data_IF_689214253832
#
_entry.id   IF_689214253832
#
_cell.length_a   1.000
_cell.length_b   1.000
_cell.length_c   1.000
_cell.angle_alpha   90.00
_cell.angle_beta   90.00
_cell.angle_gamma   90.00
#
_symmetry.space_group_name_H-M   'P 1'
#
loop_
_entity.id
_entity.type
_entity.pdbx_description
1 polymer ?
#
# COMPACT_ATOMS: atom_id res chain seq x y z
N UNK A 1 43.66 20.66 41.18
CA UNK A 1 42.47 20.10 40.10
C UNK A 1 42.76 21.41 38.78
N UNK A 2 43.29 22.23 39.23
CA UNK A 2 43.53 22.96 38.03
C UNK A 2 44.44 22.80 37.17
N UNK A 3 45.68 22.84 37.70
CA UNK A 3 46.75 22.21 36.70
C UNK A 3 46.96 20.95 36.04
N UNK A 4 46.06 20.33 37.00
CA UNK A 4 45.71 18.65 35.67
C UNK A 4 44.97 18.42 35.12
N UNK A 5 43.80 19.45 34.94
CA UNK A 5 43.14 20.38 33.38
C UNK A 5 43.85 21.47 32.66
N UNK A 6 44.96 21.56 32.72
CA UNK A 6 45.87 22.29 32.13
C UNK A 6 46.69 21.34 31.39
N UNK A 7 46.93 20.30 32.27
CA UNK A 7 48.29 19.40 31.23
C UNK A 7 47.04 18.69 30.44
N UNK A 8 46.08 18.17 30.56
CA UNK A 8 44.87 17.48 29.94
C UNK A 8 44.60 18.47 28.69
N UNK A 9 44.75 19.21 28.52
CA UNK A 9 44.04 20.89 27.66
C UNK A 9 45.56 20.41 26.40
N UNK A 10 46.52 20.58 27.06
CA UNK A 10 47.86 20.50 26.28
C UNK A 10 48.20 19.09 25.56
N UNK A 11 47.84 17.68 26.04
CA UNK A 11 48.09 16.49 25.76
C UNK A 11 47.09 16.34 24.27
N UNK A 12 45.40 16.87 24.98
CA UNK A 12 44.40 16.83 23.62
C UNK A 12 44.98 18.01 22.66
N UNK A 13 45.66 18.99 22.74
CA UNK A 13 46.03 20.33 21.81
C UNK A 13 47.15 19.04 20.72
N UNK A 14 48.47 18.22 21.70
CA UNK A 14 49.00 17.92 21.13
C UNK A 14 48.75 16.00 20.43
N UNK A 15 47.54 16.02 20.61
CA UNK A 15 46.87 14.84 20.23
C UNK A 15 46.33 15.18 19.10
N UNK A 16 45.81 16.00 18.85
CA UNK A 16 44.45 17.27 17.70
C UNK A 16 46.02 17.77 16.69
N UNK A 17 47.00 17.86 17.60
CA UNK A 17 48.05 18.53 16.26
C UNK A 17 48.79 17.21 15.30
N UNK A 18 48.96 16.44 16.33
CA UNK A 18 49.73 15.27 15.89
C UNK A 18 48.88 14.12 15.07
N UNK A 19 47.58 14.52 14.84
CA UNK A 19 46.10 13.76 14.37
C UNK A 19 45.67 14.18 12.75
N UNK A 20 46.13 15.95 12.86
CA UNK A 20 46.54 16.98 11.42
C UNK A 20 47.65 16.80 11.14
N UNK A 21 48.73 16.46 11.68
CA UNK A 21 49.47 16.26 10.82
C UNK A 21 50.12 15.16 10.30
N UNK A 22 49.23 13.85 10.24
CA UNK A 22 49.07 12.86 10.23
C UNK A 22 48.20 12.67 9.09
N UNK A 23 47.12 13.38 9.28
CA UNK A 23 45.70 13.90 8.32
C UNK A 23 46.75 14.23 7.14
N UNK A 24 47.83 14.86 6.74
CA UNK A 24 48.10 15.75 5.35
C UNK A 24 48.89 14.70 4.46
N UNK A 25 48.03 13.22 4.68
CA UNK A 25 48.29 12.24 3.98
C UNK A 25 47.12 12.21 2.89
N UNK A 26 46.78 13.29 1.89
CA UNK A 26 46.29 12.76 1.18
C UNK A 26 44.95 13.01 0.89
N UNK A 27 44.03 13.98 1.76
CA UNK A 27 42.71 13.85 1.55
C UNK A 27 42.26 15.27 0.27
N UNK A 28 43.28 14.90 -1.02
CA UNK A 28 42.48 15.58 -2.13
C UNK A 28 42.55 14.93 -2.83
N UNK A 29 42.33 13.89 -2.86
CA UNK A 29 41.89 12.30 -4.27
C UNK A 29 40.66 11.43 -3.84
N UNK A 30 39.97 11.87 -2.88
CA UNK A 30 38.79 10.98 -3.11
C UNK A 30 37.63 11.67 -2.57
N UNK A 31 37.20 12.35 -3.08
CA UNK A 31 35.84 13.29 -3.09
C UNK A 31 35.23 12.88 -4.33
N UNK A 32 36.04 12.10 -5.16
CA UNK A 32 35.36 11.41 -6.74
C UNK A 32 35.00 10.06 -6.61
N UNK A 33 36.15 9.53 -5.73
CA UNK A 33 35.92 7.99 -5.20
C UNK A 33 34.55 7.88 -4.32
N UNK A 34 34.06 8.78 -3.08
CA UNK A 34 33.35 8.80 -2.15
C UNK A 34 32.23 9.29 -2.73
N UNK A 35 32.17 10.21 -4.20
CA UNK A 35 31.14 10.87 -4.66
C UNK A 35 30.61 9.85 -5.63
N UNK A 36 31.51 8.98 -5.91
CA UNK A 36 31.04 7.45 -6.86
C UNK A 36 30.47 6.41 -6.50
N UNK A 37 31.17 6.31 -4.92
CA UNK A 37 30.37 5.16 -4.02
C UNK A 37 29.39 5.52 -3.63
N UNK A 38 28.99 6.44 -3.35
CA UNK A 38 27.50 6.78 -2.73
C UNK A 38 26.58 7.42 -3.88
N UNK A 39 26.98 7.57 -4.85
CA UNK A 39 26.31 7.20 -6.31
C UNK A 39 26.12 6.31 -6.93
N UNK A 40 27.15 5.21 -6.73
CA UNK A 40 26.81 3.34 -6.87
C UNK A 40 25.57 2.91 -5.69
N UNK A 41 25.89 3.48 -4.38
CA UNK A 41 24.55 3.23 -3.47
C UNK A 41 23.53 3.72 -3.62
N UNK A 42 23.18 4.79 -4.17
CA UNK A 42 22.14 5.32 -4.81
C UNK A 42 21.40 5.27 -5.81
N UNK A 43 21.81 3.96 -7.18
CA UNK A 43 21.43 3.65 -7.87
C UNK A 43 20.35 2.74 -7.71
N UNK A 44 19.03 3.61 -7.53
CA UNK A 44 17.39 2.37 -7.33
C UNK A 44 17.32 2.09 -8.64
N UNK A 45 17.31 0.59 -8.33
CA UNK A 45 17.20 -0.69 -9.49
C UNK A 45 15.78 -0.87 -9.56
N UNK A 46 15.34 -0.70 -11.22
CA UNK A 46 13.94 -0.83 -10.97
C UNK A 46 13.14 -1.86 -10.94
N UNK A 47 14.06 -3.01 -10.98
CA UNK A 47 13.71 -4.42 -10.59
C UNK A 47 11.86 -5.04 -10.90
N UNK A 48 11.93 -4.85 -12.42
CA UNK A 48 10.48 -4.86 -13.01
C UNK A 48 9.90 -6.07 -12.70
N UNK A 49 10.96 -7.44 -12.06
CA UNK A 49 10.02 -8.63 -11.98
C UNK A 49 9.89 -8.52 -10.43
N UNK A 50 10.23 -8.09 -9.73
CA UNK A 50 10.03 -8.04 -8.47
C UNK A 50 8.24 -7.18 -8.07
N UNK A 51 8.29 -6.37 -8.94
CA UNK A 51 6.80 -5.64 -9.22
C UNK A 51 5.83 -6.41 -9.79
N UNK A 52 6.43 -7.12 -10.89
CA UNK A 52 5.59 -8.75 -11.21
C UNK A 52 4.89 -9.37 -10.33
N UNK A 53 6.44 -10.03 -9.51
CA UNK A 53 5.90 -10.27 -8.22
C UNK A 53 4.95 -10.30 -7.25
N UNK A 54 5.30 -8.82 -6.75
CA UNK A 54 4.06 -8.16 -5.94
C UNK A 54 2.77 -7.71 -6.86
N UNK A 55 2.30 -7.42 -8.03
CA UNK A 55 1.46 -8.08 -8.19
C UNK A 55 0.63 -9.29 -8.57
N UNK A 56 0.63 -10.41 -8.81
CA UNK A 56 0.79 -11.82 -8.59
C UNK A 56 -0.08 -11.95 -7.37
N UNK A 57 1.01 -11.58 -6.03
CA UNK A 57 0.60 -12.14 -4.88
C UNK A 57 -0.74 -10.89 -4.36
N UNK A 58 -0.78 -9.88 -5.03
CA UNK A 58 -1.68 -8.71 -4.67
C UNK A 58 -3.37 -9.19 -5.37
N UNK A 59 -2.96 -9.74 -6.65
CA UNK A 59 -3.99 -10.35 -7.74
C UNK A 59 -4.87 -11.69 -6.61
N UNK A 60 -3.48 -12.15 -6.29
CA UNK A 60 -4.15 -13.84 -5.65
C UNK A 60 -4.81 -13.72 -4.82
N UNK A 61 -4.53 -12.30 -3.81
CA UNK A 61 -5.08 -12.34 -2.22
C UNK A 61 -6.48 -11.99 -2.72
N UNK A 62 -6.41 -10.44 -3.56
CA UNK A 62 -7.88 -10.07 -3.82
C UNK A 62 -8.63 -11.12 -4.32
N UNK A 63 -7.94 -11.93 -5.11
CA UNK A 63 -8.94 -12.84 -5.92
C UNK A 63 -9.21 -14.51 -4.69
N UNK A 64 -8.65 -14.50 -3.58
CA UNK A 64 -8.77 -15.33 -2.55
C UNK A 64 -9.88 -14.64 -1.84
N UNK A 65 -9.95 -13.23 -1.39
CA UNK A 65 -11.42 -12.89 -0.89
C UNK A 65 -12.45 -13.23 -2.12
N UNK A 66 -12.34 -12.89 -3.10
CA UNK A 66 -13.84 -12.99 -4.16
C UNK A 66 -14.41 -13.91 -3.33
N UNK A 67 -13.42 -15.34 -3.97
CA UNK A 67 -13.38 -16.88 -3.49
C UNK A 67 -14.24 -17.18 -1.77
N UNK A 68 -13.47 -16.51 -1.16
CA UNK A 68 -13.90 -16.50 0.38
C UNK A 68 -15.34 -15.91 0.65
N UNK A 69 -15.55 -14.58 -0.47
CA UNK A 69 -16.49 -13.92 0.17
C UNK A 69 -18.01 -14.59 -0.39
N UNK A 70 -17.46 -15.23 -1.51
CA UNK A 70 -18.33 -15.92 -2.80
C UNK A 70 -18.58 -17.44 -2.10
N UNK A 71 -17.89 -17.64 -1.05
CA UNK A 71 -18.04 -19.11 0.30
C UNK A 71 -19.32 -18.68 0.85
N UNK A 72 -18.75 -17.49 1.82
CA UNK A 72 -18.88 -17.42 3.29
C UNK A 72 -20.51 -16.63 2.76
N UNK A 73 -20.74 -16.00 1.49
CA UNK A 73 -22.04 -15.46 1.43
C UNK A 73 -23.38 -15.99 1.56
N UNK A 74 -23.52 -17.23 1.18
CA UNK A 74 -24.22 -18.26 1.49
C UNK A 74 -24.60 -19.07 3.22
N UNK A 75 -23.35 -18.93 3.78
CA UNK A 75 -23.44 -19.17 5.66
C UNK A 75 -24.10 -18.01 6.39
N UNK A 76 -23.42 -16.80 5.81
CA UNK A 76 -23.85 -15.55 6.21
C UNK A 76 -24.98 -15.68 7.10
N UNK A 77 -25.57 -15.52 8.62
CA UNK A 77 -26.83 -15.58 9.34
C UNK A 77 -27.58 -14.53 8.96
N UNK A 78 -28.88 -14.56 9.08
CA UNK A 78 -30.21 -14.03 8.72
C UNK A 78 -30.93 -13.45 9.75
N UNK A 79 -29.77 -12.94 10.79
CA UNK A 79 -30.17 -12.41 12.02
C UNK A 79 -30.48 -11.03 11.83
N UNK A 80 -31.24 -10.28 13.03
CA UNK A 80 -31.15 -8.73 12.98
C UNK A 80 -29.69 -8.18 12.58
N UNK A 81 -29.24 -6.92 12.24
CA UNK A 81 -27.68 -6.57 12.57
C UNK A 81 -27.45 -6.55 13.70
N UNK A 82 -26.27 -6.19 14.01
CA UNK A 82 -25.71 -5.89 15.58
C UNK A 82 -25.97 -4.57 15.64
N UNK A 83 -26.05 -3.90 16.64
CA UNK A 83 -25.98 -2.77 17.36
C UNK A 83 -24.77 -2.12 16.94
N UNK A 84 -25.14 -1.09 16.61
CA UNK A 84 -23.84 -0.44 15.86
C UNK A 84 -23.87 1.51 16.71
N UNK A 85 -23.02 1.92 17.17
CA UNK A 85 -22.99 3.15 17.31
C UNK A 85 -23.25 4.50 16.60
N UNK A 86 -22.60 4.16 14.98
CA UNK A 86 -22.95 4.86 14.13
C UNK A 86 -24.14 5.02 13.80
N UNK A 87 -24.61 3.76 13.44
CA UNK A 87 -26.47 3.67 13.10
C UNK A 87 -27.27 4.02 14.00
N UNK A 88 -26.89 4.21 15.60
CA UNK A 88 -27.91 4.90 16.54
C UNK A 88 -28.13 6.62 16.33
N UNK A 89 -26.86 7.15 15.66
CA UNK A 89 -26.57 8.47 15.93
C UNK A 89 -27.49 9.00 13.97
N UNK A 90 -26.82 7.92 13.03
CA UNK A 90 -27.17 8.59 11.84
C UNK A 90 -28.21 8.04 10.77
N UNK A 91 -28.92 8.87 9.96
CA UNK A 91 -30.58 8.22 9.20
C UNK A 91 -29.58 7.02 8.85
N UNK A 92 -30.88 6.59 8.18
CA UNK A 92 -30.35 5.50 7.24
C UNK A 92 -30.37 6.19 5.57
N UNK A 93 -29.46 6.24 4.79
CA UNK A 93 -29.31 6.84 3.50
C UNK A 93 -28.78 5.81 2.63
N UNK A 94 -29.37 4.86 1.95
CA UNK A 94 -28.35 3.50 1.18
C UNK A 94 -27.63 4.48 0.21
N UNK A 95 -28.16 5.28 -0.63
CA UNK A 95 -27.73 6.17 -1.80
C UNK A 95 -25.99 7.02 -1.49
N UNK A 96 -25.58 7.28 -0.53
CA UNK A 96 -24.24 7.41 0.26
C UNK A 96 -23.37 6.18 -0.16
N UNK A 97 -23.38 5.19 -0.23
CA UNK A 97 -22.69 3.97 -0.51
C UNK A 97 -22.53 4.36 -1.77
N UNK A 98 -23.30 4.86 -2.95
CA UNK A 98 -22.16 5.09 -4.14
C UNK A 98 -21.77 6.24 -4.57
N UNK A 99 -21.90 7.04 -3.48
CA UNK A 99 -20.66 8.71 -2.94
C UNK A 99 -19.17 8.21 -2.47
N UNK A 100 -19.63 6.80 -1.75
CA UNK A 100 -18.44 6.43 -0.97
C UNK A 100 -17.65 5.38 -2.06
N UNK A 101 -18.53 4.65 -2.82
CA UNK A 101 -17.37 3.76 -3.85
C UNK A 101 -16.98 5.05 -4.80
N UNK A 102 -17.24 6.02 -5.32
CA UNK A 102 -17.10 6.98 -6.41
C UNK A 102 -15.63 7.82 -5.49
N UNK A 103 -15.60 8.12 -4.56
CA UNK A 103 -14.68 8.58 -3.53
C UNK A 103 -13.86 7.56 -3.51
N UNK A 104 -13.87 6.98 -3.28
CA UNK A 104 -12.82 5.02 -3.02
C UNK A 104 -12.01 4.55 -4.61
N UNK A 105 -12.97 4.76 -5.74
CA UNK A 105 -12.31 4.73 -7.43
C UNK A 105 -11.78 5.76 -7.44
N UNK A 106 -12.62 7.07 -6.99
CA UNK A 106 -11.41 8.71 -7.01
C UNK A 106 -9.98 8.89 -7.00
N UNK A 107 -9.74 8.44 -5.47
CA UNK A 107 -9.06 8.15 -4.32
C UNK A 107 -7.67 7.14 -5.08
N UNK A 108 -8.12 6.05 -5.38
CA UNK A 108 -7.46 5.28 -6.27
C UNK A 108 -6.53 5.20 -7.16
N UNK A 109 -7.58 5.95 -8.44
CA UNK A 109 -6.82 6.61 -9.44
C UNK A 109 -5.72 7.57 -9.35
N UNK A 110 -6.29 8.51 -8.73
CA UNK A 110 -5.13 9.22 -8.42
C UNK A 110 -4.22 9.14 -7.58
N UNK A 111 -4.31 7.91 -6.46
CA UNK A 111 -3.25 7.14 -6.07
C UNK A 111 -2.24 6.74 -6.61
N UNK A 112 -2.97 5.47 -8.18
CA UNK A 112 -2.69 5.21 -9.29
C UNK A 112 -1.76 5.92 -10.21
N UNK A 113 -1.73 6.90 -10.55
CA UNK A 113 -1.38 8.25 -11.42
C UNK A 113 -0.32 8.45 -10.56
N UNK A 114 -0.09 9.29 -9.68
CA UNK A 114 1.20 9.29 -8.89
C UNK A 114 2.06 8.51 -8.82
N UNK A 115 1.72 7.15 -8.63
CA UNK A 115 2.63 6.25 -8.49
C UNK A 115 3.64 5.91 -10.09
N UNK A 116 2.75 5.99 -10.89
CA UNK A 116 2.82 6.02 -12.37
C UNK A 116 3.82 7.12 -13.10
N UNK A 117 3.55 8.25 -12.55
CA UNK A 117 4.25 9.43 -13.00
C UNK A 117 5.36 9.64 -12.21
N UNK A 118 5.21 8.81 -11.08
CA UNK A 118 6.65 9.22 -10.11
C UNK A 118 8.03 8.60 -11.12
N UNK A 119 9.49 9.08 -10.97
CA UNK A 119 10.45 8.71 -11.34
C UNK A 119 10.75 7.19 -11.43
N UNK A 120 10.59 6.95 -10.00
CA UNK A 120 10.73 4.76 -9.17
C UNK A 120 9.61 4.87 -9.38
N UNK A 121 8.69 4.63 -10.14
CA UNK A 121 7.10 4.39 -10.50
C UNK A 121 7.43 2.79 -10.10
N UNK A 122 8.12 1.84 -10.86
CA UNK A 122 8.68 0.55 -10.52
C UNK A 122 8.43 -0.20 -8.90
N UNK A 123 9.47 0.66 -8.34
CA UNK A 123 9.39 0.51 -6.82
C UNK A 123 7.72 1.03 -6.30
N UNK A 124 7.22 2.32 -6.04
CA UNK A 124 6.04 2.18 -5.60
C UNK A 124 4.98 1.39 -5.92
N UNK A 125 5.09 1.10 -7.59
CA UNK A 125 3.92 0.21 -7.62
C UNK A 125 4.53 -1.31 -6.93
N UNK A 126 5.65 -1.88 -6.80
CA UNK A 126 5.69 -2.82 -5.85
C UNK A 126 5.01 -2.02 -4.58
N UNK A 127 5.63 -1.66 -3.73
CA UNK A 127 5.53 -1.28 -2.02
C UNK A 127 3.63 -1.17 -1.78
N UNK A 128 3.25 -0.53 -2.98
CA UNK A 128 1.40 -0.93 -3.35
C UNK A 128 1.19 -2.00 -3.42
N UNK A 129 1.05 -3.15 -4.39
CA UNK A 129 0.85 -4.22 -4.45
C UNK A 129 1.36 -5.56 -3.27
N UNK A 130 2.56 -5.22 -2.56
CA UNK A 130 2.79 -5.80 -1.45
C UNK A 130 2.07 -5.70 -0.03
N UNK A 131 1.90 -4.13 0.08
CA UNK A 131 0.89 -3.93 1.31
C UNK A 131 -0.63 -4.52 1.13
N UNK A 132 -0.75 -3.60 -0.37
CA UNK A 132 -2.32 -4.14 -0.29
C UNK A 132 -2.51 -6.04 -0.27
N UNK A 133 -1.52 -6.37 -0.89
CA UNK A 133 -1.62 -8.08 -0.46
C UNK A 133 -1.57 -8.65 0.93
N UNK A 134 -0.97 -8.00 1.55
CA UNK A 134 -0.69 -8.88 3.31
C UNK A 134 -1.94 -8.04 3.99
N UNK A 135 -2.88 -6.90 3.31
CA UNK A 135 -3.91 -6.11 4.20
C UNK A 135 -4.90 -7.62 3.44
N UNK A 136 -5.26 -7.42 1.91
CA UNK A 136 -6.41 -8.62 1.67
C UNK A 136 -5.84 -9.90 1.94
N UNK A 137 -4.57 -10.47 2.08
CA UNK A 137 -4.56 -11.25 3.05
C UNK A 137 -4.66 -11.82 3.98
N UNK A 138 -4.73 -11.06 5.38
CA UNK A 138 -5.27 -10.72 6.69
C UNK A 138 -6.71 -10.59 6.40
N UNK A 139 -7.58 -10.04 6.06
CA UNK A 139 -8.75 -9.85 5.46
C UNK A 139 -9.18 -11.32 4.97
N UNK A 140 -8.87 -11.87 3.93
CA UNK A 140 -9.30 -13.05 3.79
C UNK A 140 -9.52 -14.09 4.97
N UNK A 141 -8.66 -14.50 6.00
CA UNK A 141 -8.83 -15.16 7.14
C UNK A 141 -10.05 -14.37 8.04
N UNK A 142 -9.90 -13.60 8.04
CA UNK A 142 -10.83 -12.60 8.60
C UNK A 142 -12.11 -13.19 8.29
N UNK A 143 -12.97 -13.15 6.93
CA UNK A 143 -13.94 -13.52 6.44
C UNK A 143 -13.93 -14.86 6.49
N UNK A 144 -12.76 -15.66 6.48
CA UNK A 144 -13.20 -17.32 6.70
C UNK A 144 -13.71 -17.80 8.01
N UNK A 145 -12.95 -17.15 9.08
CA UNK A 145 -13.38 -17.35 10.26
C UNK A 145 -14.49 -16.50 11.47
N UNK A 146 -15.35 -15.62 10.66
CA UNK A 146 -16.51 -15.25 11.24
C UNK A 146 -16.86 -14.63 10.15
N UNK A 147 -18.36 -14.47 10.40
CA UNK A 147 -19.21 -13.99 9.10
C UNK A 147 -20.22 -13.13 10.37
N UNK A 148 -20.73 -11.99 10.25
CA UNK A 148 -21.54 -11.14 10.93
C UNK A 148 -22.44 -11.28 9.42
N UNK A 149 -24.13 -10.84 10.70
CA UNK A 149 -25.38 -10.49 10.21
C UNK A 149 -24.88 -8.85 9.38
N UNK A 150 -26.05 -9.46 7.84
CA UNK A 150 -26.12 -7.71 7.16
C UNK A 150 -25.87 -6.83 8.08
N UNK A 151 -25.52 -5.60 8.09
CA UNK A 151 -25.10 -4.46 8.63
C UNK A 151 -26.76 -3.80 8.39
N UNK A 152 -26.92 -3.70 6.81
CA UNK A 152 -28.09 -3.41 6.08
C UNK A 152 -29.05 -4.59 5.78
N UNK A 153 -30.59 -4.66 6.61
CA UNK A 153 -31.19 -5.40 6.36
C UNK A 153 -32.23 -5.38 4.47
N UNK A 154 -32.16 -4.07 4.55
CA UNK A 154 -32.51 -3.77 2.96
C UNK A 154 -31.64 -4.37 1.47
N UNK A 155 -30.52 -4.60 1.61
CA UNK A 155 -29.69 -4.64 1.01
C UNK A 155 -29.91 -5.70 -0.06
N UNK A 156 -29.66 -5.26 -1.23
CA UNK A 156 -29.82 -6.41 -2.58
C UNK A 156 -29.00 -7.45 -2.65
N UNK A 157 -28.54 -8.56 -1.69
CA UNK A 157 -27.95 -9.88 -2.00
C UNK A 157 -28.15 -10.37 -2.76
N UNK A 158 -27.62 -11.20 -3.82
CA UNK A 158 -27.73 -11.84 -4.80
C UNK A 158 -27.92 -13.50 -4.04
N UNK A 159 -28.93 -14.11 -4.81
CA UNK A 159 -29.42 -15.71 -4.31
C UNK A 159 -28.31 -16.59 -3.63
N UNK A 160 -28.42 -17.20 -2.45
CA UNK A 160 -27.97 -18.00 -2.03
C UNK A 160 -28.13 -19.78 -3.14
N UNK A 161 -26.57 -19.99 -3.03
CA UNK A 161 -26.82 -21.54 -3.60
C UNK A 161 -27.77 -22.24 -3.03
N UNK A 162 -28.76 -22.81 -3.79
CA UNK A 162 -29.67 -24.10 -3.07
C UNK A 162 -28.40 -25.41 -2.69
N UNK A 163 -28.79 -26.05 -1.97
CA UNK A 163 -27.58 -27.52 -1.88
C UNK A 163 -26.63 -27.96 -2.95
N UNK A 164 -27.76 -28.45 -3.84
CA UNK A 164 -27.23 -28.99 -4.98
C UNK A 164 -26.37 -28.41 -5.81
N UNK A 165 -26.77 -26.95 -5.80
CA UNK A 165 -25.86 -26.38 -6.82
C UNK A 165 -24.83 -25.89 -5.97
N UNK A 166 -24.51 -25.86 -4.52
CA UNK A 166 -22.91 -25.66 -4.04
C UNK A 166 -21.84 -26.36 -4.30
N UNK A 167 -21.74 -26.25 -5.79
CA UNK A 167 -20.38 -26.98 -6.17
C UNK A 167 -19.42 -25.84 -5.57
N UNK A 168 -17.76 -26.31 -5.85
CA UNK A 168 -16.43 -25.95 -5.92
C UNK A 168 -17.00 -24.70 -7.13
N UNK A 169 -16.78 -25.50 -8.39
CA UNK A 169 -17.22 -24.49 -9.79
C UNK A 169 -18.27 -23.62 -9.72
N UNK A 170 -19.34 -23.74 -8.70
CA UNK A 170 -20.37 -22.64 -8.71
C UNK A 170 -19.79 -21.47 -7.92
N UNK A 171 -19.11 -22.06 -6.71
CA UNK A 171 -18.48 -20.79 -5.94
C UNK A 171 -17.45 -20.05 -6.76
N UNK A 172 -16.43 -20.65 -7.47
CA UNK A 172 -15.68 -19.94 -8.17
C UNK A 172 -15.97 -18.97 -9.30
N UNK A 173 -16.95 -19.57 -10.35
CA UNK A 173 -17.65 -18.82 -11.16
C UNK A 173 -18.35 -17.47 -10.87
N UNK A 174 -19.06 -17.50 -9.15
CA UNK A 174 -19.39 -16.22 -8.77
C UNK A 174 -18.19 -15.42 -8.79
N UNK A 175 -17.08 -16.29 -7.80
CA UNK A 175 -15.94 -15.50 -7.52
C UNK A 175 -15.04 -14.91 -8.62
N UNK A 176 -15.70 -15.19 -9.54
CA UNK A 176 -14.57 -14.76 -11.07
C UNK A 176 -15.11 -13.83 -11.69
N UNK A 177 -16.51 -13.62 -11.47
CA UNK A 177 -17.73 -12.42 -11.71
C UNK A 177 -17.51 -11.28 -11.18
N UNK A 178 -17.33 -11.41 -9.80
CA UNK A 178 -17.29 -10.10 -8.65
C UNK A 178 -15.66 -9.87 -8.75
N UNK A 179 -14.80 -10.86 -9.04
CA UNK A 179 -13.56 -10.04 -9.55
C UNK A 179 -12.95 -9.11 -10.49
N UNK A 180 -13.56 -9.76 -11.28
CA UNK A 180 -13.85 -8.87 -12.41
C UNK A 180 -14.77 -7.13 -12.35
N UNK A 181 -15.68 -7.32 -11.86
CA UNK A 181 -16.23 -6.37 -11.47
C UNK A 181 -15.54 -5.38 -10.06
N UNK A 182 -14.04 -5.77 -10.18
CA UNK A 182 -13.68 -4.80 -8.87
C UNK A 182 -14.02 -4.71 -7.46
N UNK A 183 -15.35 -5.14 -7.01
CA UNK A 183 -15.89 -5.56 -6.09
C UNK A 183 -16.45 -3.97 -5.82
N UNK A 184 -17.05 -3.59 -6.74
CA UNK A 184 -17.74 -2.03 -6.95
C UNK A 184 -19.47 -2.67 -6.98
N UNK A 185 -20.36 -2.37 -6.93
CA UNK A 185 -21.29 -2.58 -6.75
C UNK A 185 -22.51 -2.46 -8.49
N UNK A 186 -22.35 -4.02 -8.84
CA UNK A 186 -22.27 -3.58 -10.35
C UNK A 186 -23.49 -4.65 -10.37
N UNK A 187 -24.89 -4.26 -10.79
CA UNK A 187 -26.26 -4.81 -10.68
C UNK A 187 -26.39 -5.67 -9.57
N UNK A 188 -27.87 -5.22 -8.73
CA UNK A 188 -28.17 -6.51 -7.57
C UNK A 188 -27.98 -7.42 -7.75
N UNK A 189 -27.66 -8.44 -8.38
CA UNK A 189 -27.71 -9.72 -9.00
C UNK A 189 -26.21 -10.13 -8.66
N UNK A 190 -25.64 -9.51 -8.39
CA UNK A 190 -24.15 -9.74 -8.57
C UNK A 190 -23.54 -9.38 -7.08
N UNK A 191 -24.40 -8.23 -6.21
CA UNK A 191 -24.12 -8.03 -4.83
C UNK A 191 -24.15 -9.25 -3.94
N UNK A 192 -22.58 -9.51 -3.20
CA UNK A 192 -22.12 -10.40 -2.16
C UNK A 192 -22.49 -9.72 -0.89
N UNK A 193 -23.29 -10.47 -0.01
CA UNK A 193 -23.14 -10.45 1.46
C UNK A 193 -22.38 -11.03 1.93
N UNK A 194 -22.00 -10.92 3.26
CA UNK A 194 -21.26 -11.27 4.23
C UNK A 194 -19.56 -11.22 4.90
N UNK A 195 -19.64 -10.04 4.07
CA UNK A 195 -17.83 -9.28 4.19
C UNK A 195 -17.97 -8.51 5.40
N UNK A 196 -19.09 -8.29 6.21
CA UNK A 196 -18.84 -7.50 7.24
C UNK A 196 -17.91 -7.42 8.43
N UNK A 197 -16.92 -7.94 8.36
CA UNK A 197 -15.58 -7.86 9.00
C UNK A 197 -14.81 -7.60 8.32
N UNK A 198 -13.41 -6.71 8.58
CA UNK A 198 -12.35 -6.43 7.74
C UNK A 198 -12.45 -5.53 6.64
N UNK A 199 -13.41 -4.13 6.52
CA UNK A 199 -13.68 -3.40 5.10
C UNK A 199 -12.33 -3.53 4.34
N UNK A 200 -13.27 -4.00 2.64
CA UNK A 200 -12.18 -3.79 2.07
C UNK A 200 -12.08 -2.26 1.66
N UNK A 201 -13.48 -1.52 1.67
CA UNK A 201 -13.61 -0.11 0.90
C UNK A 201 -12.91 0.50 1.96
N UNK A 202 -12.72 0.33 3.27
CA UNK A 202 -11.87 1.52 4.20
C UNK A 202 -10.30 0.83 4.15
N UNK A 203 -9.93 -0.19 3.88
CA UNK A 203 -8.77 -0.45 3.30
C UNK A 203 -8.40 0.62 1.92
N UNK A 204 -8.98 0.46 0.97
CA UNK A 204 -8.64 0.97 0.11
C UNK A 204 -8.26 2.36 -0.23
N UNK A 205 -9.62 3.34 0.55
CA UNK A 205 -9.88 4.59 0.82
C UNK A 205 -8.37 4.46 1.53
N UNK A 206 -7.61 4.26 2.82
CA UNK A 206 -7.22 4.34 3.62
C UNK A 206 -5.22 4.35 2.61
N UNK A 207 -5.31 3.19 2.28
CA UNK A 207 -4.17 2.91 1.60
C UNK A 207 -3.90 3.54 0.22
N UNK A 208 -5.12 4.89 -0.74
CA UNK A 208 -5.16 5.85 -1.57
C UNK A 208 -4.24 6.82 -0.47
N UNK A 209 -5.14 7.02 0.43
CA UNK A 209 -4.79 8.44 0.95
C UNK A 209 -3.23 8.19 1.31
N UNK A 210 -3.11 7.67 2.06
CA UNK A 210 -1.64 7.05 2.63
C UNK A 210 -0.34 7.43 1.14
N UNK A 211 -1.07 6.54 0.35
CA UNK A 211 -0.08 7.06 -0.81
C UNK A 211 -0.20 8.18 -1.56
N UNK A 212 -0.98 9.02 -1.69
CA UNK A 212 -1.26 10.12 -2.33
C UNK A 212 -0.60 11.16 -1.53
N UNK A 213 -0.60 11.35 -0.15
CA UNK A 213 0.31 12.24 0.86
C UNK A 213 1.63 11.22 0.93
N UNK A 214 2.00 10.26 1.11
CA UNK A 214 3.71 9.94 1.18
C UNK A 214 4.19 10.56 -0.35
N UNK A 215 4.04 10.07 -1.59
CA UNK A 215 4.67 10.16 -2.49
C UNK A 215 4.05 11.36 -3.43
N UNK A 216 3.40 12.32 -3.10
CA UNK A 216 3.06 13.73 -3.76
C UNK A 216 3.91 14.56 -3.52
N UNK A 217 4.57 15.64 -4.91
CA UNK A 217 5.02 16.28 -4.80
C UNK A 217 4.85 17.32 -3.24
N UNK A 218 5.64 17.48 -2.01
CA UNK A 218 5.77 18.23 -0.45
C UNK A 218 5.12 20.28 -0.92
N UNK A 219 5.29 20.61 -2.52
CA UNK A 219 5.06 21.62 -2.71
C UNK A 219 3.53 21.39 -3.25
N UNK A 220 2.72 20.34 -2.83
CA UNK A 220 1.07 20.07 -3.52
C UNK A 220 0.52 20.11 -1.90
N UNK A 221 0.98 21.12 -0.96
CA UNK A 221 -0.03 21.22 0.33
C UNK A 221 -1.54 20.89 0.90
N UNK A 222 -1.88 22.15 -0.39
CA UNK A 222 -3.64 21.26 -0.67
C UNK A 222 -4.08 19.98 -1.19
N UNK A 223 -3.47 19.44 -1.37
CA UNK A 223 -3.83 18.10 -1.73
C UNK A 223 -3.31 17.10 -0.59
N UNK A 224 -2.07 17.45 -0.25
CA UNK A 224 -2.23 16.97 1.43
C UNK A 224 -3.69 17.34 2.56
N UNK A 225 -3.80 18.42 2.21
CA UNK A 225 -5.04 18.55 2.87
C UNK A 225 -6.47 18.19 3.11
N UNK A 226 -6.52 18.26 1.86
CA UNK A 226 -8.20 17.67 1.18
C UNK A 226 -7.95 16.46 1.53
N UNK A 227 -7.37 15.35 0.99
CA UNK A 227 -7.33 14.29 0.62
C UNK A 227 -7.53 13.17 2.02
N UNK A 228 -7.44 13.40 3.41
CA UNK A 228 -7.66 12.80 4.64
C UNK A 228 -9.05 13.69 4.94
N UNK A 229 -9.27 14.67 4.65
CA UNK A 229 -11.17 15.22 5.04
C UNK A 229 -11.97 14.12 4.34
N UNK A 230 -11.51 14.21 2.56
CA UNK A 230 -12.41 13.21 1.62
C UNK A 230 -12.30 11.98 2.30
N UNK A 231 -11.42 11.41 2.28
CA UNK A 231 -11.43 10.02 2.75
C UNK A 231 -12.30 9.75 3.94
N UNK A 232 -12.58 10.52 5.09
CA UNK A 232 -13.02 10.78 6.22
C UNK A 232 -14.54 10.50 5.79
N UNK A 233 -14.75 11.53 4.72
CA UNK A 233 -16.12 11.58 4.19
C UNK A 233 -16.84 10.66 3.53
N UNK A 234 -15.84 9.73 3.10
CA UNK A 234 -15.93 8.29 2.45
C UNK A 234 -16.56 7.56 3.41
N UNK A 235 -15.85 7.30 4.28
CA UNK A 235 -16.02 6.62 5.57
C UNK A 235 -17.54 6.89 6.16
N UNK A 236 -17.21 8.15 6.10
CA UNK A 236 -18.88 8.49 6.76
C UNK A 236 -19.65 7.65 6.04
N UNK A 237 -19.73 8.21 4.83
CA UNK A 237 -20.93 7.62 4.09
C UNK A 237 -20.75 6.23 4.16
N UNK A 238 -20.12 5.39 3.89
CA UNK A 238 -20.07 3.76 4.29
C UNK A 238 -20.81 3.67 5.15
N UNK A 239 -20.89 4.12 6.79
CA UNK A 239 -21.17 4.16 7.71
C UNK A 239 -22.71 4.69 7.67
N UNK A 240 -23.05 5.78 7.17
CA UNK A 240 -25.08 5.79 7.38
C UNK A 240 -25.46 5.38 5.93
N UNK A 241 -24.82 4.84 4.97
CA UNK A 241 -25.25 4.35 4.36
C UNK A 241 -25.49 2.43 4.98
N UNK A 242 -25.00 2.44 6.26
CA UNK A 242 -25.47 0.87 6.87
C UNK A 242 -24.21 -0.05 5.98
N UNK A 243 -23.49 0.35 5.13
CA UNK A 243 -22.81 -0.42 4.20
C UNK A 243 -21.82 -1.56 4.91
N UNK A 244 -20.90 -1.03 6.17
CA UNK A 244 -20.12 -1.95 7.26
C UNK A 244 -20.21 -1.23 8.56
N UNK A 245 -19.95 -2.17 9.12
CA UNK A 245 -19.94 -1.71 10.93
C UNK A 245 -18.74 -0.63 11.53
N UNK A 246 -19.24 0.35 12.39
CA UNK A 246 -18.24 0.75 13.05
C UNK A 246 -17.23 0.29 13.12
N UNK A 247 -17.11 -1.13 13.85
CA UNK A 247 -15.68 -1.78 14.17
C UNK A 247 -14.95 -1.93 12.93
N UNK A 248 -15.80 -2.72 11.84
CA UNK A 248 -15.05 -3.01 10.88
C UNK A 248 -14.16 -1.98 10.52
N UNK A 249 -14.69 -0.58 9.85
CA UNK A 249 -14.01 0.38 9.92
C UNK A 249 -13.03 0.38 10.64
N UNK A 250 -13.16 0.14 11.83
CA UNK A 250 -11.83 0.64 12.81
C UNK A 250 -10.63 -0.14 12.55
N UNK A 251 -10.76 -1.52 12.28
CA UNK A 251 -9.69 -2.58 12.59
C UNK A 251 -9.65 -2.39 10.93
N UNK A 252 -10.08 -2.14 10.04
CA UNK A 252 -9.45 -1.72 8.60
C UNK A 252 -8.75 -0.51 8.71
N UNK A 253 -9.11 0.62 9.42
CA UNK A 253 -8.20 1.77 9.19
C UNK A 253 -6.94 1.63 10.49
N UNK A 254 -7.26 0.88 11.41
CA UNK A 254 -6.13 0.36 12.36
C UNK A 254 -4.57 -0.41 11.30
N UNK A 255 -5.41 -1.56 10.90
CA UNK A 255 -4.20 -2.38 10.47
C UNK A 255 -3.84 -1.58 8.96
N UNK A 256 -4.52 -0.92 8.46
CA UNK A 256 -3.71 -0.17 6.70
C UNK A 256 -2.70 0.30 7.40
N UNK A 257 -3.02 1.39 8.18
CA UNK A 257 -2.26 2.69 8.70
C UNK A 257 -0.92 1.73 9.19
N UNK A 258 -0.86 1.09 10.28
CA UNK A 258 0.34 0.20 11.10
C UNK A 258 0.99 -0.61 9.70
N UNK A 259 0.62 -1.18 9.03
CA UNK A 259 1.01 -2.03 8.03
C UNK A 259 1.78 -1.09 6.67
N UNK A 260 0.89 -0.04 6.75
CA UNK A 260 1.79 0.75 5.63
C UNK A 260 3.18 1.68 6.49
N UNK A 261 2.98 1.83 7.69
CA UNK A 261 4.13 3.04 8.32
C UNK A 261 5.19 1.65 8.82
N UNK A 262 5.12 0.52 8.94
CA UNK A 262 5.88 -0.62 9.54
C UNK A 262 6.67 -0.75 8.15
N UNK A 263 5.97 -0.89 6.96
CA UNK A 263 6.60 -1.30 5.70
C UNK A 263 7.75 -0.05 5.51
N UNK A 264 7.06 0.89 5.41
CA UNK A 264 8.13 1.82 5.11
C UNK A 264 9.12 2.44 5.97
N UNK A 265 8.63 1.69 6.96
CA UNK A 265 9.70 2.18 8.52
C UNK A 265 10.70 0.89 7.81
N UNK A 266 10.79 0.22 7.73
CA UNK A 266 11.83 -1.06 6.97
C UNK A 266 12.37 -1.48 5.76
N UNK A 267 11.66 -0.39 4.41
CA UNK A 267 12.54 0.28 3.91
C UNK A 267 13.17 1.37 3.50
N UNK A 268 13.14 2.20 4.90
CA UNK A 268 13.73 3.38 4.96
C UNK A 268 15.35 3.09 5.77
N UNK A 269 15.10 2.31 6.88
CA UNK A 269 15.66 1.14 7.74
C UNK A 269 16.50 -0.05 7.41
N UNK A 270 17.06 -0.27 6.73
CA UNK A 270 17.66 -0.80 6.33
C UNK A 270 18.57 -2.13 7.58
N UNK A 271 18.93 -1.37 8.49
CA UNK A 271 19.21 -2.06 9.99
C UNK A 271 18.38 -3.03 10.60
N UNK A 272 16.80 -2.22 10.45
CA UNK A 272 15.66 -2.82 10.97
C UNK A 272 15.49 -3.88 10.80
N UNK A 273 15.48 -3.63 8.96
CA UNK A 273 15.61 -4.86 8.25
C UNK A 273 16.08 -6.41 7.64
N UNK A 274 17.29 -5.85 7.95
CA UNK A 274 18.25 -6.62 7.35
C UNK A 274 19.38 -7.23 8.74
N UNK A 275 19.57 -6.24 9.79
CA UNK A 275 20.66 -6.68 10.97
C UNK A 275 19.80 -7.68 11.86
N UNK A 276 20.29 -9.06 11.54
CA UNK A 276 19.86 -10.05 13.13
C UNK A 276 20.84 -9.28 14.80
N UNK A 277 19.37 -8.71 15.55
CA UNK A 277 20.27 -8.01 16.77
C UNK A 277 18.94 -9.03 17.51
N UNK A 278 19.50 -9.24 18.77
CA UNK A 278 18.54 -9.41 19.93
C UNK A 278 17.82 -8.47 20.62
N UNK A 279 17.84 -7.38 20.18
CA UNK A 279 16.59 -6.32 20.41
C UNK A 279 15.93 -6.03 19.36
N UNK A 280 16.31 -6.83 18.59
CA UNK A 280 15.16 -6.24 16.85
C UNK A 280 14.19 -6.93 16.92
N UNK A 281 13.06 -7.14 17.63
CA UNK A 281 11.71 -8.08 17.91
C UNK A 281 11.11 -7.97 16.83
N UNK A 282 10.82 -6.87 15.94
CA UNK A 282 10.47 -6.77 14.83
C UNK A 282 10.83 -7.71 13.38
N UNK A 283 11.88 -7.99 13.96
CA UNK A 283 12.46 -9.39 13.03
C UNK A 283 11.29 -10.92 13.19
N UNK A 284 10.24 -11.03 14.00
CA UNK A 284 9.93 -12.07 14.17
C UNK A 284 8.59 -11.62 13.39
N UNK A 285 8.09 -10.90 12.93
CA UNK A 285 7.20 -10.93 12.06
C UNK A 285 7.41 -11.85 10.71
N UNK A 286 6.44 -12.74 10.31
CA UNK A 286 6.81 -13.61 9.37
C UNK A 286 6.66 -12.76 7.83
N UNK A 287 5.64 -11.62 7.71
CA UNK A 287 5.81 -10.93 6.51
C UNK A 287 6.86 -10.18 6.37
N UNK A 288 7.89 -10.12 7.06
CA UNK A 288 9.49 -8.73 6.72
C UNK A 288 10.26 -9.97 6.26
N UNK A 289 9.97 -11.35 6.00
CA UNK A 289 10.77 -12.18 4.97
C UNK A 289 10.16 -11.22 3.51
N UNK A 290 9.20 -11.41 3.34
CA UNK A 290 8.15 -10.18 1.83
C UNK A 290 9.33 -9.23 1.59
N UNK A 291 9.20 -8.08 2.92
CA UNK A 291 10.01 -6.68 2.56
C UNK A 291 11.13 -7.29 2.65
N UNK A 292 11.93 -8.41 3.16
CA UNK A 292 13.61 -8.31 2.64
C UNK A 292 13.77 -8.91 1.37
N UNK A 293 13.00 -9.65 1.39
CA UNK A 293 13.23 -10.17 -0.71
C UNK A 293 12.88 -8.78 -1.37
N UNK A 294 11.76 -8.10 -1.15
CA UNK A 294 11.35 -7.03 -2.68
C UNK A 294 12.13 -6.23 -2.51
N UNK A 295 12.68 -5.47 -1.01
CA UNK A 295 13.73 -4.09 -0.81
C UNK A 295 15.07 -4.23 -0.51
N UNK A 296 15.74 -5.76 -0.50
CA UNK A 296 16.85 -6.08 -0.83
C UNK A 296 18.00 -4.77 -1.37
N UNK A 297 17.54 -4.36 -2.65
CA UNK A 297 18.60 -3.67 -3.25
C UNK A 297 18.32 -2.32 -3.04
N UNK A 298 17.04 -1.77 -1.74
CA UNK A 298 17.05 -0.21 -1.53
C UNK A 298 17.65 -0.05 -0.45
N UNK A 299 18.36 1.39 -0.10
CA UNK A 299 19.51 1.29 0.97
C UNK A 299 18.99 2.99 1.72
N UNK A 300 18.23 3.51 0.53
CA UNK A 300 17.99 5.28 1.09
C UNK A 300 16.55 5.31 0.60
N UNK A 301 15.80 6.37 1.19
CA UNK A 301 14.71 6.85 1.19
C UNK A 301 14.69 7.26 -0.24
N UNK A 302 13.24 7.02 -0.99
CA UNK A 302 13.75 7.84 -2.66
C UNK A 302 12.77 9.26 -2.18
N UNK A 303 13.90 9.65 -3.33
CA UNK A 303 13.34 11.25 -3.73
C UNK A 303 12.33 11.57 -3.93
N UNK A 304 11.62 12.53 -4.05
CA UNK A 304 9.96 12.99 -4.41
C UNK A 304 10.65 13.58 -5.80
N UNK A 305 11.06 13.09 -6.92
CA UNK A 305 11.09 13.31 -8.17
C UNK A 305 9.93 12.48 -9.15
N UNK A 306 9.64 13.65 -10.04
CA UNK A 306 8.05 12.56 -11.03
C UNK A 306 8.88 13.11 -12.08
N UNK A 307 8.68 12.10 -13.24
CA UNK A 307 9.15 11.74 -14.46
C UNK A 307 7.66 11.30 -15.42
N UNK A 308 7.73 12.09 -16.92
CA UNK A 308 6.61 11.88 -17.23
C UNK A 308 6.77 10.88 -18.05
N UNK A 309 6.03 9.41 -18.15
CA UNK A 309 6.54 8.06 -18.61
C UNK A 309 5.98 8.23 -20.33
N UNK A 310 5.09 8.68 -20.20
CA UNK A 310 4.91 8.98 -21.82
C UNK A 310 6.28 9.66 -22.56
N UNK A 311 6.87 10.37 -22.70
CA UNK A 311 7.86 10.95 -23.03
C UNK A 311 8.85 9.85 -23.25
N UNK A 312 9.30 8.68 -22.66
CA UNK A 312 10.37 7.06 -22.85
C UNK A 312 9.01 6.59 -24.15
N UNK A 313 8.08 6.66 -23.84
CA UNK A 313 7.21 5.79 -25.24
C UNK A 313 7.10 6.50 -26.42
N UNK A 314 6.94 8.25 -26.02
CA UNK A 314 6.66 8.69 -27.48
C UNK A 314 8.42 8.70 -28.24
N UNK A 315 9.40 8.74 -27.27
CA UNK A 315 10.48 7.95 -28.11
C UNK A 315 10.89 6.92 -28.63
N UNK A 316 10.06 5.95 -28.41
CA UNK A 316 10.41 4.88 -28.72
C UNK A 316 9.60 4.47 -29.78
N UNK A 317 8.43 5.27 -30.15
CA UNK A 317 7.45 5.20 -31.22
C UNK A 317 8.16 6.02 -32.11
N UNK A 318 8.26 6.95 -32.02
CA UNK A 318 9.43 7.95 -33.04
C UNK A 318 10.46 7.20 -33.33
N UNK A 319 11.30 6.12 -32.37
CA UNK A 319 12.52 5.65 -32.83
C UNK A 319 11.93 4.47 -33.91
N UNK A 320 11.16 3.99 -34.13
CA UNK A 320 10.42 2.99 -35.00
C UNK A 320 10.15 3.40 -36.11
N UNK A 321 9.46 4.20 -36.02
CA UNK A 321 8.58 5.12 -37.18
C UNK A 321 10.08 5.76 -37.92
N UNK A 322 11.59 6.41 -37.22
CA UNK A 322 11.99 7.07 -38.29
C UNK A 322 12.94 5.62 -38.69
N UNK A 323 13.05 4.67 -38.43
CA UNK A 323 13.91 3.44 -39.19
C UNK A 323 13.43 3.05 -40.77
N UNK A 324 12.21 3.38 -41.28
CA UNK A 324 11.45 2.61 -42.47
C UNK A 324 11.58 3.99 -43.58
N UNK A 325 13.02 4.76 -43.71
CA UNK A 325 13.02 4.96 -44.41
C UNK A 325 14.95 5.10 -45.44
N UNK A 326 15.05 4.19 -46.10
CA UNK A 326 16.21 4.46 -46.87
C UNK A 326 16.23 5.10 -48.42
N UNK A 327 16.76 6.55 -48.17
CA UNK A 327 17.23 6.73 -49.29
C UNK A 327 18.07 6.77 -50.53
N UNK A 328 17.78 5.67 -51.18
CA UNK A 328 19.16 5.59 -52.11
C UNK A 328 19.24 6.72 -52.82
N UNK A 329 20.03 7.09 -53.12
CA UNK A 329 21.12 7.98 -54.15
C UNK A 329 22.92 7.79 -54.11
#
# INVERSE_FOLDING_TARGET
>A
MANILSEAEDITHSLVSTASTSTSIQIEEDDNSTNSFIRENNKFPSERYKTLIAFLLCSLSAFGNTVILSYVHDFRPTSKPLPDISFSFTPYTPSLLYYNEFIMVSLSLTALTICILHKYRWILLRRLFIIAAILYFGRMFALLFTTLPNADPNYPCAPRFTDNNRTISGVLRRAIRVFFGAGLQVNGNLNLCGDYIYSGHTVILVISTLFINEYSPKKWKYIHLITWPVTFIGIAFLLISRGHYTIDVAISYWLTTRIFWEYHTFTANPYLRNVKSRDNHLQKYGWLFICRMMENNIHSSLPNEFDNPFIHIRKYILRNNNVELPLHT
#
